data_IF_409488085761
#
_entry.id   IF_409488085761
#
_cell.length_a   1.000
_cell.length_b   1.000
_cell.length_c   1.000
_cell.angle_alpha   90.00
_cell.angle_beta   90.00
_cell.angle_gamma   90.00
#
_symmetry.space_group_name_H-M   'P 1'
#
loop_
_entity.id
_entity.type
_entity.pdbx_description
1 polymer ?
#
# COMPACT_ATOMS: atom_id res chain seq x y z
N UNK A 1 -13.43 0.15 3.55
CA UNK A 1 -13.89 1.16 3.18
C UNK A 1 -13.50 2.35 4.69
N UNK A 2 -12.47 2.38 5.31
CA UNK A 2 -12.26 3.16 6.32
C UNK A 2 -11.85 4.63 5.86
N UNK A 3 -11.40 4.84 4.47
CA UNK A 3 -10.97 5.76 3.81
C UNK A 3 -11.56 5.94 2.78
N UNK A 4 -12.85 5.87 3.00
CA UNK A 4 -14.06 6.61 1.49
C UNK A 4 -12.87 5.67 -0.17
N UNK A 5 -12.77 4.98 0.07
CA UNK A 5 -11.55 4.44 -1.29
C UNK A 5 -10.15 4.03 -1.30
N UNK A 6 -9.41 4.92 -0.44
CA UNK A 6 -8.20 5.43 -0.29
C UNK A 6 -7.38 3.85 0.36
N UNK A 7 -8.34 3.15 0.65
CA UNK A 7 -7.96 1.48 1.62
C UNK A 7 -8.04 0.57 0.70
N UNK A 8 -7.63 0.48 -0.31
CA UNK A 8 -7.71 -0.55 -1.87
C UNK A 8 -7.26 -1.52 -1.17
N UNK A 9 -8.69 -2.74 -1.43
CA UNK A 9 -8.80 -3.98 -1.23
C UNK A 9 -8.21 -4.99 -2.18
N UNK A 10 -8.95 -4.74 -3.56
CA UNK A 10 -8.51 -5.18 -5.03
C UNK A 10 -8.53 -4.13 -5.67
N UNK A 11 -7.50 -4.07 -6.51
CA UNK A 11 -6.74 -3.11 -7.38
C UNK A 11 -6.94 -3.08 -8.94
N UNK A 12 -7.77 -4.43 -9.06
CA UNK A 12 -8.13 -4.51 -10.05
C UNK A 12 -9.79 -4.89 -10.74
N UNK A 13 -10.72 -4.54 -9.37
CA UNK A 13 -12.36 -4.50 -9.61
C UNK A 13 -12.97 -2.57 -9.21
N UNK A 14 -14.03 -2.71 -9.30
CA UNK A 14 -14.69 -1.63 -9.18
C UNK A 14 -15.67 -1.97 -8.15
N UNK A 15 -15.57 -0.88 -6.65
CA UNK A 15 -16.42 -1.31 -5.48
C UNK A 15 -18.06 -1.41 -6.30
N UNK A 16 -18.46 -2.58 -5.38
CA UNK A 16 -19.87 -2.42 -5.71
C UNK A 16 -21.06 -1.25 -5.37
N UNK A 17 -20.63 -0.32 -4.67
CA UNK A 17 -20.88 0.76 -4.48
C UNK A 17 -21.12 1.70 -5.58
N UNK A 18 -20.38 1.64 -6.42
CA UNK A 18 -20.19 2.38 -7.66
C UNK A 18 -20.77 1.69 -9.10
N UNK A 19 -20.59 0.38 -8.89
CA UNK A 19 -21.05 -0.45 -10.08
C UNK A 19 -20.21 -1.70 -10.09
N UNK A 20 -20.06 -2.13 -11.41
CA UNK A 20 -19.16 -3.01 -11.73
C UNK A 20 -18.10 -2.99 -12.94
N UNK A 21 -17.21 -3.53 -12.91
CA UNK A 21 -16.24 -3.72 -14.24
C UNK A 21 -16.78 -3.26 -15.75
N UNK A 22 -18.29 -4.20 -15.67
CA UNK A 22 -18.70 -3.66 -17.35
C UNK A 22 -19.50 -2.14 -17.17
N UNK A 23 -19.97 -1.85 -16.13
CA UNK A 23 -20.39 -0.28 -15.89
C UNK A 23 -19.27 0.71 -16.30
N UNK A 24 -17.85 0.69 -15.79
CA UNK A 24 -16.69 1.24 -15.75
C UNK A 24 -16.48 1.55 -17.57
N UNK A 25 -16.37 -0.10 -18.10
CA UNK A 25 -16.47 -0.14 -19.81
C UNK A 25 -17.13 0.81 -20.27
N UNK A 26 -18.52 0.64 -19.89
CA UNK A 26 -19.75 1.76 -20.34
C UNK A 26 -19.52 3.45 -20.49
N UNK A 27 -18.76 3.31 -19.44
CA UNK A 27 -18.14 4.82 -18.99
C UNK A 27 -16.85 5.23 -19.60
N UNK A 28 -15.90 4.52 -19.95
CA UNK A 28 -14.97 4.49 -20.31
C UNK A 28 -15.17 5.13 -22.00
N UNK A 29 -16.16 4.19 -22.54
CA UNK A 29 -16.68 4.45 -23.96
C UNK A 29 -17.54 6.03 -24.38
N UNK A 30 -18.37 6.28 -23.44
CA UNK A 30 -18.56 7.34 -23.58
C UNK A 30 -17.93 8.70 -23.13
N UNK A 31 -16.92 8.61 -22.32
CA UNK A 31 -16.27 9.57 -22.25
C UNK A 31 -15.22 9.46 -23.27
N UNK A 32 -15.37 8.45 -24.55
CA UNK A 32 -14.27 9.16 -25.19
C UNK A 32 -15.13 9.17 -26.36
N UNK A 33 -16.46 8.96 -26.20
CA UNK A 33 -17.22 9.52 -28.02
C UNK A 33 -17.64 10.59 -27.57
N UNK A 34 -17.30 11.52 -26.29
CA UNK A 34 -17.15 12.86 -26.38
C UNK A 34 -16.43 13.40 -26.72
N UNK A 35 -15.40 13.19 -27.34
CA UNK A 35 -14.03 13.22 -27.35
C UNK A 35 -12.89 13.72 -26.04
N UNK A 36 -13.22 13.26 -24.89
CA UNK A 36 -12.27 13.44 -23.51
C UNK A 36 -11.61 12.11 -23.35
N UNK A 37 -10.78 12.69 -22.36
CA UNK A 37 -9.95 11.58 -22.10
C UNK A 37 -10.05 11.10 -20.35
N UNK A 38 -10.17 9.89 -19.89
CA UNK A 38 -10.13 9.68 -18.46
C UNK A 38 -8.70 9.44 -17.91
N UNK A 39 -8.93 9.45 -16.24
CA UNK A 39 -7.60 9.57 -15.94
C UNK A 39 -8.45 9.03 -14.31
N UNK A 40 -7.62 7.97 -13.95
CA UNK A 40 -8.12 6.79 -12.51
C UNK A 40 -7.00 7.34 -11.47
N UNK A 41 -7.60 7.39 -10.48
CA UNK A 41 -6.69 7.62 -9.15
C UNK A 41 -5.99 5.83 -9.41
N UNK A 42 -4.41 6.25 -8.51
CA UNK A 42 -3.76 4.86 -8.55
C UNK A 42 -3.14 5.39 -6.99
N UNK A 43 -3.58 4.15 -5.76
CA UNK A 43 -3.06 4.53 -4.20
C UNK A 43 -1.88 3.52 -4.64
N UNK A 44 -0.49 3.77 -4.85
CA UNK A 44 0.86 2.53 -5.08
C UNK A 44 0.98 2.64 -3.64
N UNK A 45 0.82 3.18 -2.28
CA UNK A 45 1.99 3.59 -1.00
C UNK A 45 1.04 2.78 -0.23
N UNK A 46 0.12 2.14 -0.03
CA UNK A 46 -0.47 1.45 1.01
C UNK A 46 -1.62 0.57 -0.04
N UNK A 47 -1.84 -0.76 0.79
CA UNK A 47 -3.47 -1.59 0.32
C UNK A 47 -4.39 -0.93 1.84
N UNK A 48 -5.52 -1.74 1.54
CA UNK A 48 -5.77 -1.93 2.64
C UNK A 48 -5.52 -3.04 3.84
N UNK A 49 -6.07 -2.85 4.98
CA UNK A 49 -5.38 -4.40 5.67
C UNK A 49 -6.41 -5.63 5.49
N UNK A 50 -7.55 -5.38 5.00
CA UNK A 50 -8.37 -6.18 4.28
C UNK A 50 -7.83 -7.26 2.83
N UNK A 51 -6.88 -6.66 2.09
CA UNK A 51 -6.07 -6.88 1.11
C UNK A 51 -5.31 -8.29 1.25
N UNK A 52 -5.72 -9.33 0.81
CA UNK A 52 -5.20 -10.61 0.34
C UNK A 52 -4.17 -10.45 0.64
N UNK A 53 -3.36 -9.44 -0.04
CA UNK A 53 -1.45 -9.60 0.28
C UNK A 53 -1.08 -9.19 1.65
N UNK A 54 -2.25 -8.66 2.14
CA UNK A 54 -1.55 -8.38 4.07
C UNK A 54 -2.21 -9.15 5.16
N UNK A 55 -3.57 -9.57 4.52
CA UNK A 55 -4.05 -10.76 5.14
C UNK A 55 -2.99 -12.20 5.28
N UNK A 56 -1.90 -12.53 4.15
CA UNK A 56 -1.38 -13.13 3.47
C UNK A 56 0.05 -13.06 4.58
N UNK A 57 0.33 -11.87 4.16
CA UNK A 57 1.72 -11.66 5.05
C UNK A 57 1.92 -11.56 6.20
N UNK A 58 0.18 -11.11 7.13
CA UNK A 58 0.11 -10.95 8.23
C UNK A 58 0.04 -12.40 8.90
N UNK A 59 -0.09 -13.64 8.50
CA UNK A 59 -0.86 -14.82 8.57
C UNK A 59 0.78 -15.50 9.20
N UNK A 60 1.63 -15.42 8.83
CA UNK A 60 2.86 -15.76 9.35
C UNK A 60 4.67 -15.21 9.00
N UNK A 61 5.50 -15.00 9.71
CA UNK A 61 6.94 -14.77 9.05
C UNK A 61 7.22 -15.46 7.87
N UNK A 62 6.84 -16.55 7.86
CA UNK A 62 7.53 -17.33 6.75
C UNK A 62 6.80 -17.07 5.24
N UNK A 63 5.28 -16.23 5.09
CA UNK A 63 4.83 -15.95 4.06
C UNK A 63 5.36 -15.74 2.83
N UNK A 64 4.97 -15.85 1.74
CA UNK A 64 5.20 -15.70 0.80
C UNK A 64 5.27 -13.96 0.01
N UNK A 65 3.98 -13.60 0.92
CA UNK A 65 3.55 -11.64 0.80
C UNK A 65 4.18 -11.65 1.79
N UNK A 66 5.12 -11.84 3.08
CA UNK A 66 5.84 -11.33 3.96
C UNK A 66 6.50 -10.11 3.87
N UNK A 67 7.14 -10.36 2.66
CA UNK A 67 8.21 -8.79 2.37
C UNK A 67 7.67 -7.99 1.40
N UNK A 68 6.04 -7.93 1.12
CA UNK A 68 5.32 -7.09 0.51
C UNK A 68 4.89 -5.96 1.62
N UNK A 69 4.84 -5.94 2.94
CA UNK A 69 5.00 -4.63 3.54
C UNK A 69 6.26 -4.54 4.54
N UNK A 70 6.19 -3.03 4.78
CA UNK A 70 7.15 -3.36 6.62
C UNK A 70 6.84 -3.32 7.45
N UNK A 71 7.79 -4.86 8.13
CA UNK A 71 7.34 -4.92 9.18
C UNK A 71 9.07 -5.38 9.96
N UNK A 72 9.02 -4.58 11.56
CA UNK A 72 10.15 -4.70 11.84
C UNK A 72 10.05 -5.38 13.49
N UNK A 73 10.89 -5.84 14.23
CA UNK A 73 10.79 -6.29 15.67
C UNK A 73 10.16 -4.93 16.40
N UNK A 74 10.17 -5.38 17.43
CA UNK A 74 9.72 -4.05 18.68
C UNK A 74 11.20 -3.64 19.07
N UNK A 75 11.77 -2.30 19.28
CA UNK A 75 12.51 -2.10 20.00
C UNK A 75 13.34 -2.40 21.47
N UNK A 76 14.43 -2.11 21.73
CA UNK A 76 14.16 -2.89 23.08
C UNK A 76 13.35 -2.77 24.25
N UNK A 77 13.20 -1.45 24.19
CA UNK A 77 11.98 -1.78 25.40
C UNK A 77 10.29 -2.23 24.56
N UNK A 78 10.56 -2.65 23.92
CA UNK A 78 9.04 -3.38 23.84
C UNK A 78 8.07 -2.65 22.92
N UNK A 79 8.50 -1.15 22.59
CA UNK A 79 8.11 -0.21 21.86
C UNK A 79 8.18 0.16 20.33
N UNK A 80 7.39 0.84 19.84
CA UNK A 80 7.88 0.61 18.02
C UNK A 80 8.91 0.96 17.62
N UNK A 81 9.61 0.69 16.51
CA UNK A 81 10.81 0.44 16.02
C UNK A 81 11.87 2.27 15.68
N UNK A 82 10.85 2.71 15.88
CA UNK A 82 11.49 3.97 15.65
C UNK A 82 10.20 5.29 16.13
N UNK A 83 10.38 6.56 16.11
CA UNK A 83 9.24 7.71 16.60
C UNK A 83 8.65 8.24 15.25
N UNK A 84 8.57 7.27 14.45
CA UNK A 84 7.73 7.82 13.34
C UNK A 84 6.29 7.94 13.45
N UNK A 85 5.85 8.98 12.69
CA UNK A 85 4.06 9.50 13.20
C UNK A 85 3.30 9.12 12.25
N UNK A 86 2.14 8.56 12.23
CA UNK A 86 1.05 9.05 11.17
C UNK A 86 0.56 10.18 10.87
N UNK A 87 0.19 11.01 9.60
CA UNK A 87 -0.03 11.73 9.03
C UNK A 87 -1.39 12.23 9.72
N UNK A 88 -2.45 11.08 10.15
CA UNK A 88 -2.88 11.23 10.75
C UNK A 88 -3.18 11.23 12.76
N UNK A 89 -1.89 11.31 13.00
CA UNK A 89 -1.51 11.48 14.28
C UNK A 89 -1.35 9.91 14.72
N UNK A 90 -0.54 9.60 16.17
CA UNK A 90 0.13 8.23 17.02
C UNK A 90 1.00 8.26 16.33
N UNK A 91 1.46 6.85 16.80
CA UNK A 91 2.24 5.76 16.06
C UNK A 91 2.17 5.62 14.76
N UNK A 92 2.96 5.65 14.00
CA UNK A 92 3.21 5.30 12.44
C UNK A 92 3.23 3.66 12.29
N UNK A 93 2.92 3.00 12.98
CA UNK A 93 3.87 1.45 13.91
C UNK A 93 2.56 1.07 14.35
N UNK A 94 1.57 -0.19 14.05
CA UNK A 94 1.05 -1.09 15.02
C UNK A 94 1.74 -2.46 15.39
N UNK A 95 1.33 -2.68 16.37
CA UNK A 95 1.75 -4.15 16.51
C UNK A 95 1.03 -5.05 15.95
N UNK A 96 1.38 -6.14 15.81
CA UNK A 96 0.46 -7.73 15.26
C UNK A 96 0.64 -8.61 16.28
N UNK A 97 -0.28 -9.24 17.20
CA UNK A 97 -0.23 -9.85 18.21
C UNK A 97 0.22 -11.52 17.85
N UNK A 98 -0.05 -11.79 16.23
CA UNK A 98 0.17 -12.99 15.82
C UNK A 98 1.92 -13.30 15.32
N UNK A 99 2.07 -11.98 14.60
CA UNK A 99 3.72 -12.26 14.53
C UNK A 99 4.60 -11.33 15.37
N UNK A 100 4.26 -10.71 16.48
CA UNK A 100 4.85 -10.19 17.27
C UNK A 100 5.92 -8.80 17.02
N UNK A 101 5.14 -8.52 15.58
CA UNK A 101 6.04 -7.46 15.39
C UNK A 101 5.39 -6.32 14.48
N UNK A 102 5.91 -5.16 14.49
CA UNK A 102 5.34 -4.07 13.88
C UNK A 102 4.91 -3.94 12.57
N UNK A 103 4.17 -3.31 11.65
CA UNK A 103 3.76 -2.90 10.36
C UNK A 103 3.82 -1.47 10.52
N UNK A 104 4.40 -1.19 9.44
CA UNK A 104 4.33 0.15 9.07
C UNK A 104 3.09 0.92 8.31
N UNK A 105 2.60 2.17 8.98
CA UNK A 105 1.44 2.76 8.04
C UNK A 105 1.63 4.31 8.41
N UNK A 106 1.69 4.71 7.04
CA UNK A 106 1.98 6.49 7.37
C UNK A 106 0.55 7.28 7.33
N UNK A 107 -0.47 6.21 7.13
CA UNK A 107 -2.01 6.99 7.41
C UNK A 107 -3.06 6.05 8.84
N UNK A 108 -4.18 5.49 8.29
CA UNK A 108 -4.69 4.50 9.26
C UNK A 108 -3.37 3.55 9.35
N UNK A 109 -3.83 2.70 10.90
CA UNK A 109 -3.38 1.37 10.71
C UNK A 109 -4.38 0.26 9.40
N UNK A 110 -4.96 0.67 9.52
CA UNK A 110 -6.39 0.03 8.02
C UNK A 110 -5.39 0.16 6.90
N UNK A 111 -4.79 0.84 6.64
CA UNK A 111 -3.61 1.53 5.77
C UNK A 111 -2.05 0.89 5.64
N UNK A 112 -1.90 -0.27 5.55
CA UNK A 112 -0.22 -0.90 5.85
C UNK A 112 0.29 -0.67 4.55
N UNK A 113 1.70 -0.40 4.47
CA UNK A 113 2.40 0.43 3.71
C UNK A 113 3.59 -0.52 3.01
N UNK A 114 2.64 -0.30 1.83
CA UNK A 114 3.70 -1.67 0.61
C UNK A 114 5.08 -1.18 0.74
N UNK A 115 6.18 -2.49 0.53
CA UNK A 115 7.12 -1.82 0.47
C UNK A 115 7.72 -1.82 -1.05
N UNK A 116 8.54 -1.36 -1.42
CA UNK A 116 8.86 -1.14 -3.12
C UNK A 116 10.66 -1.21 -3.22
N UNK A 117 10.98 -1.45 -2.03
CA UNK A 117 11.82 -2.01 -2.61
C UNK A 117 11.99 -3.66 -2.78
N UNK A 118 10.39 -4.33 -2.33
CA UNK A 118 10.49 -5.82 -3.11
C UNK A 118 10.13 -5.97 -4.39
N UNK A 119 10.58 -6.73 -5.63
CA UNK A 119 10.59 -6.58 -7.02
C UNK A 119 9.10 -7.00 -7.55
N UNK A 120 8.65 -7.96 -6.54
CA UNK A 120 7.32 -8.43 -6.25
C UNK A 120 6.33 -7.45 -6.33
N UNK A 121 6.26 -6.12 -5.46
CA UNK A 121 5.82 -5.40 -5.46
C UNK A 121 5.49 -4.70 -6.33
N UNK A 122 6.63 -4.10 -7.02
CA UNK A 122 6.87 -3.43 -9.01
C UNK A 122 6.22 -4.11 -9.32
N UNK A 123 6.14 -5.69 -9.82
CA UNK A 123 5.58 -6.67 -10.42
C UNK A 123 4.16 -6.90 -10.58
N UNK A 124 3.69 -6.54 -9.80
CA UNK A 124 2.28 -6.16 -9.02
C UNK A 124 1.45 -5.35 -9.89
N UNK A 125 2.12 -4.13 -9.49
CA UNK A 125 1.97 -2.77 -9.53
C UNK A 125 1.81 -2.76 -11.54
N UNK A 126 3.08 -3.13 -11.86
CA UNK A 126 2.99 -3.47 -13.42
C UNK A 126 2.04 -4.12 -13.85
N UNK A 127 1.39 -4.84 -13.28
CA UNK A 127 0.02 -5.52 -14.08
C UNK A 127 -1.15 -5.06 -13.81
N UNK A 128 -1.67 -4.20 -12.32
CA UNK A 128 -2.41 -2.98 -12.25
C UNK A 128 -2.08 -2.01 -13.23
N UNK A 129 -1.36 -1.62 -13.34
CA UNK A 129 -1.73 -1.01 -14.54
C UNK A 129 -1.76 -1.01 -15.70
N UNK A 130 -1.32 -2.34 -16.36
CA UNK A 130 -1.59 -2.84 -17.07
C UNK A 130 -2.55 -3.77 -17.30
N UNK A 131 -4.08 -3.45 -16.24
CA UNK A 131 -4.92 -4.55 -16.27
C UNK A 131 -5.94 -2.70 -16.51
N UNK A 132 -5.58 -1.98 -16.56
CA UNK A 132 -6.64 -0.48 -16.68
C UNK A 132 -5.92 0.26 -17.48
N UNK A 133 -5.07 0.07 -18.13
CA UNK A 133 -4.72 0.69 -19.63
C UNK A 133 -5.24 -0.52 -20.96
N UNK A 134 -5.46 -1.36 -20.56
CA UNK A 134 -6.10 -2.80 -21.66
C UNK A 134 -7.60 -2.77 -21.44
N UNK A 135 -8.13 -1.49 -20.62
CA UNK A 135 -9.16 -0.96 -20.51
C UNK A 135 -9.57 0.36 -20.89
N UNK A 136 -8.61 0.91 -21.68
CA UNK A 136 -8.16 2.07 -22.28
C UNK A 136 -8.70 3.53 -21.23
N UNK A 137 -8.02 3.03 -20.45
CA UNK A 137 -8.25 4.29 -19.06
C UNK A 137 -6.59 4.88 -20.37
N UNK A 138 -6.45 6.51 -20.18
CA UNK A 138 -5.46 7.25 -20.72
C UNK A 138 -4.60 7.73 -19.60
N UNK A 139 -4.13 7.25 -18.58
CA UNK A 139 -3.42 7.86 -17.54
C UNK A 139 -4.05 7.68 -16.10
N UNK A 140 -2.93 8.07 -15.18
CA UNK A 140 -2.72 8.10 -13.70
C UNK A 140 -2.67 9.27 -13.13
N UNK A 141 -3.44 9.32 -12.21
CA UNK A 141 -2.96 10.49 -10.90
C UNK A 141 -2.19 9.40 -9.93
N UNK A 142 -1.23 9.22 -9.58
CA UNK A 142 -0.75 8.99 -8.64
C UNK A 142 -1.01 9.36 -7.68
N UNK A 143 -1.10 8.52 -5.86
CA UNK A 143 -1.66 9.00 -4.63
C UNK A 143 -0.48 9.08 -3.85
N UNK A 144 -0.22 9.93 -3.64
CA UNK A 144 0.80 9.65 -2.38
C UNK A 144 2.62 9.46 -2.97
N UNK A 145 2.91 9.58 -3.95
CA UNK A 145 4.30 9.76 -4.74
C UNK A 145 5.11 9.31 -4.12
N UNK A 146 5.32 11.01 -3.22
CA UNK A 146 6.26 11.18 -2.56
C UNK A 146 6.51 9.92 -1.37
N UNK A 147 6.16 8.84 -0.92
CA UNK A 147 6.09 8.44 0.05
C UNK A 147 6.43 6.98 -0.24
N UNK A 148 6.10 6.58 -1.44
CA UNK A 148 6.77 5.25 -1.90
C UNK A 148 7.77 4.40 -1.73
N UNK A 149 9.15 5.64 -1.39
CA UNK A 149 10.07 4.52 -0.66
C UNK A 149 10.26 5.44 0.52
N UNK A 150 10.79 4.37 1.59
CA UNK A 150 11.14 4.30 2.84
C UNK A 150 11.83 4.48 3.18
N UNK A 151 12.91 5.49 3.64
CA UNK A 151 14.60 5.47 3.41
C UNK A 151 14.71 4.94 4.93
N UNK A 152 15.38 3.69 5.02
CA UNK A 152 15.46 3.35 6.35
C UNK A 152 17.16 3.72 6.67
N UNK A 153 17.69 4.89 6.92
CA UNK A 153 19.16 5.56 6.82
C UNK A 153 19.29 5.05 8.66
N UNK A 154 18.60 4.78 9.21
CA UNK A 154 19.16 4.56 10.92
C UNK A 154 19.22 2.80 11.25
N UNK A 155 19.46 1.70 10.08
CA UNK A 155 19.93 0.69 10.21
C UNK A 155 21.48 0.54 10.26
N UNK A 156 22.32 1.34 9.92
CA UNK A 156 23.70 1.61 9.75
C UNK A 156 24.69 2.76 10.76
N UNK A 157 24.24 2.93 11.93
CA UNK A 157 24.95 3.57 12.98
C UNK A 157 25.30 2.51 13.74
N UNK A 158 25.87 1.75 13.91
CA UNK A 158 26.54 1.05 14.90
C UNK A 158 27.97 1.86 15.71
N UNK A 159 27.36 2.76 16.15
CA UNK A 159 29.03 3.84 16.55
C UNK A 159 29.47 2.54 17.64
N UNK A 160 30.34 2.16 16.70
CA UNK A 160 31.22 1.66 17.68
C UNK A 160 31.89 2.71 19.09
N UNK A 161 31.71 2.10 20.28
CA UNK A 161 32.39 2.57 21.32
C UNK A 161 33.83 2.32 21.01
N UNK A 162 34.22 2.77 20.71
CA UNK A 162 36.13 2.76 21.11
C UNK A 162 35.88 2.95 22.50
N UNK A 163 36.09 2.57 23.38
CA UNK A 163 36.59 2.88 24.67
C UNK A 163 36.87 1.73 25.40
#
# INVERSE_FOLDING_TARGET
MADFGYDVSDYCDVDPIFGTLEDFDCLVAEVHRLGMRLLIDLVPNHSSSEHEWFVDSRSSMDSDKRGFYHWRDPSQNGGPPNNWVSHFGGSAWTFDELTEQYYLHLFLPEQPDLNWNNPNVVKEFDNILKFWLARDVDGFRIDVAQGLVKICLWLTIRLGSLS
#
